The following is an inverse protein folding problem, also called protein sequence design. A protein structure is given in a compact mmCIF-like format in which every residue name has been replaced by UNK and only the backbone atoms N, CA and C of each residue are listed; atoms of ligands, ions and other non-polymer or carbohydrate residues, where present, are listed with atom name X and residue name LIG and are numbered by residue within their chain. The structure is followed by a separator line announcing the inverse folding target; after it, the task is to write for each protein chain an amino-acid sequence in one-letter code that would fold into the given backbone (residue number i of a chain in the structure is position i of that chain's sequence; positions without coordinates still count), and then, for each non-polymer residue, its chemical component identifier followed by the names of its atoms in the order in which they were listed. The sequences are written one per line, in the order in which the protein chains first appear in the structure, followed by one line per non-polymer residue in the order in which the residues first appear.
data_IF_807298876180
#
_entry.id   IF_807298876180
#
_cell.length_a   1.000
_cell.length_b   1.000
_cell.length_c   1.000
_cell.angle_alpha   90.00
_cell.angle_beta   90.00
_cell.angle_gamma   90.00
#
_symmetry.space_group_name_H-M   'P 1'
#
loop_
_entity.id
_entity.type
_entity.pdbx_description
1 polymer ?
#
# COMPACT_ATOMS: atom_id res chain seq x y z
N UNK A 1 11.28 -10.39 9.19
CA UNK A 1 9.97 -10.87 9.38
C UNK A 1 9.44 -11.81 8.59
N UNK A 2 9.43 -11.54 6.92
CA UNK A 2 8.54 -12.27 6.04
C UNK A 2 9.67 -14.12 6.29
N UNK A 3 10.75 -13.99 6.49
CA UNK A 3 11.45 -15.24 6.10
C UNK A 3 10.94 -16.26 7.17
N UNK A 4 10.96 -15.71 8.65
CA UNK A 4 10.01 -16.42 9.70
C UNK A 4 8.62 -16.71 9.47
N UNK A 5 7.78 -15.50 8.88
CA UNK A 5 6.62 -15.90 8.32
C UNK A 5 6.52 -16.96 7.56
N UNK A 6 7.02 -17.13 6.32
CA UNK A 6 6.99 -18.19 5.23
C UNK A 6 7.38 -19.68 5.58
N UNK A 7 8.10 -19.89 6.87
CA UNK A 7 8.58 -20.94 7.32
C UNK A 7 7.33 -21.37 8.41
N UNK A 8 6.65 -20.18 9.20
CA UNK A 8 6.24 -21.17 10.34
C UNK A 8 4.32 -20.79 10.57
N UNK A 9 3.98 -19.64 9.87
CA UNK A 9 2.90 -19.94 9.08
C UNK A 9 1.74 -20.17 8.09
N UNK A 10 0.85 -20.37 8.21
CA UNK A 10 -0.09 -21.07 7.00
C UNK A 10 -0.74 -19.48 6.12
N UNK A 11 0.54 -18.51 6.19
CA UNK A 11 0.38 -17.52 5.96
C UNK A 11 0.70 -17.72 3.65
N UNK A 12 -0.85 -17.06 3.28
CA UNK A 12 -0.64 -17.15 1.60
C UNK A 12 1.15 -16.27 1.02
N UNK A 13 1.51 -16.58 0.57
CA UNK A 13 2.26 -15.81 0.01
C UNK A 13 1.89 -14.31 -1.10
N UNK A 14 2.28 -13.43 -1.00
CA UNK A 14 1.56 -12.07 -1.88
C UNK A 14 1.72 -12.96 -3.68
N UNK A 15 0.72 -12.85 -4.48
CA UNK A 15 1.15 -12.85 -5.86
C UNK A 15 1.15 -11.57 -6.17
N UNK A 16 0.97 -10.53 -5.81
CA UNK A 16 0.64 -8.90 -6.18
C UNK A 16 1.35 -7.75 -5.34
N UNK A 17 2.04 -6.92 -5.46
CA UNK A 17 2.90 -6.00 -4.77
C UNK A 17 1.76 -4.30 -4.97
N UNK A 18 1.28 -3.76 -3.91
CA UNK A 18 0.72 -2.82 -4.28
C UNK A 18 1.62 -1.22 -2.94
N UNK A 19 2.13 -0.39 -3.59
CA UNK A 19 2.67 0.79 -2.24
C UNK A 19 2.18 1.97 -1.99
N UNK A 20 2.07 2.45 -1.47
CA UNK A 20 1.93 4.19 -1.57
C UNK A 20 3.12 4.92 -2.53
N UNK A 21 2.56 6.03 -2.54
CA UNK A 21 3.75 6.47 -3.55
C UNK A 21 4.36 7.53 -2.65
N UNK A 22 4.47 7.51 -1.18
CA UNK A 22 4.95 8.21 -0.33
C UNK A 22 6.32 7.35 0.30
N UNK A 23 7.37 8.10 0.14
CA UNK A 23 8.92 7.67 -0.08
C UNK A 23 9.10 6.65 1.72
N UNK A 24 8.37 7.14 2.41
CA UNK A 24 8.16 6.40 4.10
C UNK A 24 8.01 4.58 3.66
N UNK A 25 6.86 4.73 2.67
CA UNK A 25 6.00 3.47 2.55
C UNK A 25 7.14 2.85 1.60
N UNK A 26 7.67 3.22 0.21
CA UNK A 26 8.22 2.30 -0.22
C UNK A 26 9.55 1.99 0.02
N UNK A 27 10.55 2.73 1.07
CA UNK A 27 11.77 2.19 2.43
C UNK A 27 11.13 1.24 2.71
N UNK A 28 9.64 1.31 3.48
CA UNK A 28 9.25 0.17 4.68
C UNK A 28 9.10 -1.17 3.18
N UNK A 29 8.54 -1.16 2.31
CA UNK A 29 8.62 -2.11 1.39
C UNK A 29 9.76 -2.96 0.96
N UNK A 30 10.93 -2.40 0.58
CA UNK A 30 12.66 -2.10 0.06
C UNK A 30 12.67 -3.04 1.33
N UNK A 31 12.62 -2.32 2.63
CA UNK A 31 13.32 -3.12 3.72
C UNK A 31 12.11 -4.73 3.97
N UNK A 32 10.83 -5.05 3.85
CA UNK A 32 10.27 -5.98 4.17
C UNK A 32 10.53 -6.64 2.71
N UNK A 33 10.90 -6.86 1.55
CA UNK A 33 10.40 -7.74 0.47
C UNK A 33 12.02 -8.30 0.03
N UNK A 34 13.11 -6.96 -0.08
CA UNK A 34 14.25 -7.53 -0.49
C UNK A 34 15.20 -8.33 0.40
N UNK A 35 16.15 -9.37 -0.32
CA UNK A 35 16.27 -10.93 -0.24
C UNK A 35 15.39 -11.63 0.44
N UNK A 36 14.36 -11.71 0.37
CA UNK A 36 12.66 -12.55 0.69
C UNK A 36 11.99 -12.99 -0.41
N UNK A 37 11.55 -12.32 -0.93
CA UNK A 37 11.31 -12.56 -2.34
C UNK A 37 12.65 -12.19 -4.05
N UNK A 38 11.91 -12.51 -5.08
CA UNK A 38 13.14 -12.05 -6.06
C UNK A 38 12.08 -12.03 -6.91
N UNK A 39 12.08 -10.73 -7.65
CA UNK A 39 11.97 -10.54 -9.43
C UNK A 39 10.48 -9.98 -8.84
N UNK A 40 10.53 -9.12 -7.47
CA UNK A 40 9.00 -8.40 -7.44
C UNK A 40 8.96 -7.35 -7.98
N UNK A 41 7.59 -6.92 -8.51
CA UNK A 41 7.22 -5.55 -8.93
C UNK A 41 6.28 -4.81 -7.96
N UNK A 42 6.48 -4.04 -7.68
CA UNK A 42 5.71 -2.93 -6.71
C UNK A 42 5.27 -1.78 -7.16
N UNK A 43 3.54 -2.16 -7.55
CA UNK A 43 2.84 -0.94 -8.35
C UNK A 43 2.16 -0.20 -7.29
N UNK A 44 3.08 1.23 -7.93
CA UNK A 44 2.96 2.41 -6.72
C UNK A 44 1.79 3.19 -7.08
N UNK A 45 0.52 3.39 -6.51
CA UNK A 45 -0.61 3.05 -6.05
C UNK A 45 -0.81 4.49 -5.85
N UNK A 46 -1.49 5.42 -6.56
CA UNK A 46 -1.29 7.39 -5.59
C UNK A 46 -2.66 6.59 -4.25
N UNK A 47 -3.45 6.17 -4.70
CA UNK A 47 -4.42 6.40 -3.52
C UNK A 47 -4.45 5.20 -2.53
N UNK A 48 -3.37 4.86 -2.73
CA UNK A 48 -3.03 4.36 -1.40
C UNK A 48 -1.90 5.06 -0.24
N UNK A 49 -1.56 6.12 -0.73
CA UNK A 49 -1.53 7.51 0.28
C UNK A 49 -1.74 7.42 1.53
N UNK A 50 -1.20 8.20 2.41
CA UNK A 50 -1.49 8.50 4.04
C UNK A 50 -2.99 9.45 3.63
N UNK A 51 -3.71 9.24 4.66
CA UNK A 51 -4.79 10.56 4.71
C UNK A 51 -3.89 11.97 4.70
N UNK A 52 -4.76 13.20 3.57
CA UNK A 52 -4.21 14.33 3.41
C UNK A 52 -4.58 15.08 4.33
N UNK A 53 -3.74 16.30 4.48
CA UNK A 53 -3.30 17.55 5.18
C UNK A 53 -3.20 17.66 6.53
N UNK A 54 -3.18 18.74 7.00
CA UNK A 54 -2.83 18.79 8.38
C UNK A 54 -1.28 18.63 8.67
N UNK A 55 -1.11 17.52 8.35
CA UNK A 55 0.71 16.90 8.68
C UNK A 55 1.80 17.33 7.06
N UNK A 56 2.59 17.89 7.24
CA UNK A 56 3.55 18.33 6.33
C UNK A 56 4.14 16.65 5.95
N UNK A 57 4.34 15.78 6.57
CA UNK A 57 4.65 14.87 6.09
C UNK A 57 3.83 14.11 4.79
N UNK A 58 2.61 14.66 5.28
CA UNK A 58 1.94 14.20 3.96
C UNK A 58 1.85 14.59 2.91
N UNK A 59 2.66 15.65 2.60
CA UNK A 59 3.22 15.96 1.09
C UNK A 59 4.00 14.89 0.62
N UNK A 60 3.34 14.20 -0.89
CA UNK A 60 4.26 13.01 -1.29
C UNK A 60 5.17 13.98 -2.24
N UNK A 61 6.63 13.51 -2.47
CA UNK A 61 7.22 14.21 -3.22
C UNK A 61 7.44 14.01 -4.98
N UNK A 62 7.77 14.73 -5.77
CA UNK A 62 6.81 14.52 -6.96
C UNK A 62 7.39 13.38 -7.97
N UNK A 63 6.69 12.69 -9.03
CA UNK A 63 6.96 11.42 -9.36
C UNK A 63 8.42 11.24 -9.93
N UNK A 64 9.07 12.41 -10.23
CA UNK A 64 10.16 12.36 -10.75
C UNK A 64 11.21 11.96 -9.73
N UNK A 65 11.00 12.63 -8.39
CA UNK A 65 11.74 12.27 -7.33
C UNK A 65 11.70 10.61 -6.81
N UNK A 66 10.49 10.19 -7.07
CA UNK A 66 10.09 9.07 -6.31
C UNK A 66 10.51 7.84 -7.23
N UNK A 67 10.41 8.24 -8.52
CA UNK A 67 11.26 7.10 -9.66
C UNK A 67 12.73 7.08 -9.40
N UNK A 68 13.40 8.51 -9.34
CA UNK A 68 14.96 8.30 -9.25
C UNK A 68 15.08 7.58 -7.67
N UNK A 69 14.57 7.95 -6.81
CA UNK A 69 14.98 7.27 -5.59
C UNK A 69 14.74 5.53 -5.48
N UNK A 70 13.90 5.23 -6.09
CA UNK A 70 13.33 4.03 -6.29
C UNK A 70 14.02 3.21 -7.30
N UNK A 71 14.93 3.75 -8.34
CA UNK A 71 15.74 3.29 -9.46
C UNK A 71 17.26 2.72 -9.14
N UNK A 72 17.42 3.51 -8.02
CA UNK A 72 18.41 3.25 -7.03
C UNK A 72 18.44 1.38 -6.27
N UNK A 73 17.27 0.97 -6.21
CA UNK A 73 17.29 -0.46 -5.78
C UNK A 73 17.54 -1.19 -6.77
N UNK A 74 18.17 -2.76 -6.95
CA UNK A 74 18.78 -3.24 -8.03
C UNK A 74 17.53 -4.03 -8.83
N UNK A 75 17.12 -3.69 -9.74
CA UNK A 75 16.45 -4.13 -10.73
C UNK A 75 15.98 -5.35 -11.04
N UNK A 76 17.00 -6.07 -10.35
CA UNK A 76 17.02 -7.99 -10.52
C UNK A 76 16.67 -8.33 -9.22
N UNK A 77 16.20 -7.54 -8.12
CA UNK A 77 14.87 -8.20 -6.65
C UNK A 77 14.38 -7.49 -6.90
N UNK A 78 14.20 -6.06 -6.87
CA UNK A 78 12.37 -5.30 -6.44
C UNK A 78 12.51 -4.35 -7.73
N UNK A 79 11.71 -4.14 -8.02
CA UNK A 79 11.20 -3.49 -9.00
C UNK A 79 9.89 -2.09 -8.78
N UNK A 80 10.13 -1.13 -8.49
CA UNK A 80 8.74 -0.17 -8.85
C UNK A 80 8.42 -0.03 -10.32
N UNK A 81 7.32 0.06 -10.30
CA UNK A 81 6.38 -0.03 -11.25
C UNK A 81 4.98 1.58 -10.85
N UNK A 82 5.14 2.55 -11.82
CA UNK A 82 4.38 3.59 -11.48
C UNK A 82 2.46 3.28 -12.14
N UNK A 83 1.82 3.42 -11.53
CA UNK A 83 0.58 3.58 -12.24
C UNK A 83 0.36 4.44 -13.39
N UNK A 84 -0.85 4.26 -14.54
CA UNK A 84 -1.31 5.15 -15.19
C UNK A 84 -1.25 6.46 -14.84
N UNK A 85 -0.81 7.18 -15.34
CA UNK A 85 -1.42 8.56 -15.13
C UNK A 85 -1.19 8.78 -13.68
N UNK A 86 -0.18 8.52 -12.88
CA UNK A 86 0.45 8.99 -11.33
C UNK A 86 1.18 10.50 -12.05
N UNK A 87 0.23 11.81 -11.52
CA UNK A 87 0.62 12.94 -11.77
C UNK A 87 1.69 13.52 -11.07
N UNK A 88 2.49 14.26 -12.15
CA UNK A 88 4.41 14.60 -11.32
C UNK A 88 3.97 14.99 -10.13
N UNK A 89 3.41 15.95 -9.48
CA UNK A 89 2.84 16.79 -8.21
C UNK A 89 1.72 15.74 -7.38
N UNK A 90 1.51 15.53 -5.82
CA UNK A 90 0.79 15.03 -5.62
C UNK A 90 -0.79 16.03 -5.49
N UNK A 91 -1.63 15.62 -4.77
CA UNK A 91 -3.03 16.51 -5.17
C UNK A 91 -2.45 17.62 -3.89
N UNK A 92 -3.33 18.65 -3.82
CA UNK A 92 -3.30 20.17 -3.52
C UNK A 92 -3.50 19.71 -1.88
N UNK A 93 -2.13 19.88 -1.39
CA UNK A 93 -2.18 20.03 0.59
C UNK A 93 -2.57 21.03 0.88
N UNK A 94 -3.38 20.99 1.77
CA UNK A 94 -4.44 22.40 2.39
C UNK A 94 -4.10 21.86 3.97
N UNK A 95 -3.35 23.04 4.49
CA UNK A 95 -2.95 23.04 6.21
C UNK A 95 -3.92 22.81 6.69
N UNK A 96 -5.38 23.10 6.39
CA UNK A 96 -6.36 23.24 7.27
C UNK A 96 -7.50 22.49 6.76
N UNK A 97 -6.81 21.39 5.78
CA UNK A 97 -7.69 20.54 5.67
C UNK A 97 -7.65 19.17 5.38
N UNK A 98 -8.42 18.36 6.69
CA UNK A 98 -7.98 16.85 6.28
C UNK A 98 -8.86 15.89 5.74
N UNK A 99 -8.25 15.09 5.20
CA UNK A 99 -9.01 14.15 4.50
C UNK A 99 -10.03 13.27 6.12
N UNK A 100 -11.43 12.81 5.51
CA UNK A 100 -12.56 12.45 6.59
C UNK A 100 -11.77 10.58 6.52
N UNK A 101 -12.61 10.37 7.68
CA UNK A 101 -12.34 8.49 7.48
C UNK A 101 -13.25 8.27 6.21
N UNK A 102 -14.41 8.84 6.60
CA UNK A 102 -15.46 8.36 5.21
C UNK A 102 -14.39 8.35 3.80
N UNK A 103 -13.86 9.34 3.03
CA UNK A 103 -13.42 9.55 2.31
C UNK A 103 -11.96 8.84 2.01
N UNK A 104 -11.42 8.59 3.05
CA UNK A 104 -9.93 7.78 3.19
C UNK A 104 -10.62 6.12 2.70
N UNK A 105 -12.39 5.72 3.44
CA UNK A 105 -13.02 4.29 3.17
C UNK A 105 -13.12 3.88 2.19
N UNK A 106 -13.87 5.57 1.37
CA UNK A 106 -14.13 5.24 0.14
C UNK A 106 -12.90 5.42 -0.92
N UNK A 107 -12.08 5.82 -0.65
CA UNK A 107 -10.29 5.48 -1.46
C UNK A 107 -10.27 4.46 -1.22
N UNK A 108 -10.33 3.62 -0.07
CA UNK A 108 -9.67 2.42 0.58
C UNK A 108 -10.68 1.37 -0.54
N UNK A 109 -12.36 1.38 -0.49
CA UNK A 109 -12.65 0.47 -1.18
C UNK A 109 -12.11 0.70 -2.82
N UNK A 110 -12.09 1.92 -3.39
CA UNK A 110 -11.19 1.69 -4.93
C UNK A 110 -10.28 1.27 -4.77
N UNK A 111 -9.22 1.67 -4.06
CA UNK A 111 -8.22 0.43 -4.11
C UNK A 111 -8.08 -0.84 -3.96
N UNK A 112 -9.35 -1.64 -2.78
CA UNK A 112 -9.33 -2.82 -2.70
C UNK A 112 -10.17 -3.22 -4.24
N UNK A 113 -11.32 -2.60 -5.10
CA UNK A 113 -12.30 -3.03 -6.04
C UNK A 113 -10.99 -3.01 -7.23
N UNK A 114 -10.01 -2.31 -7.29
CA UNK A 114 -9.41 -2.37 -8.44
C UNK A 114 -8.84 -3.37 -8.45
N UNK A 115 -7.96 -3.99 -7.27
CA UNK A 115 -6.40 -4.69 -6.86
C UNK A 115 -7.11 -6.16 -6.94
N UNK A 116 -8.46 -6.26 -6.46
CA UNK A 116 -9.32 -8.09 -6.75
C UNK A 116 -10.41 -8.11 -7.76
N UNK A 117 -10.55 -6.92 -8.61
CA UNK A 117 -11.99 -6.96 -9.51
C UNK A 117 -11.78 -6.27 -10.77
N UNK A 118 -10.20 -5.31 -11.03
CA UNK A 118 -10.17 -4.59 -11.61
C UNK A 118 -9.38 -5.55 -12.89
N UNK A 119 -9.47 -4.87 -14.07
CA UNK A 119 -8.44 -5.87 -15.33
C UNK A 119 -7.26 -6.56 -14.88
N UNK A 120 -6.81 -5.83 -14.14
CA UNK A 120 -5.62 -6.41 -13.16
C UNK A 120 -6.21 -7.56 -12.29
N UNK A 121 -6.77 -7.73 -11.47
CA UNK A 121 -7.61 -8.37 -10.37
C UNK A 121 -8.20 -9.46 -10.49
N UNK A 122 -8.91 -9.93 -11.18
CA UNK A 122 -9.53 -11.00 -11.86
C UNK A 122 -8.90 -12.30 -11.28
N UNK A 123 -7.84 -12.73 -10.74
CA UNK A 123 -6.99 -13.83 -10.51
C UNK A 123 -5.91 -14.06 -9.23
N UNK A 124 -6.23 -12.82 -8.36
CA UNK A 124 -4.96 -12.72 -6.84
C UNK A 124 -5.88 -13.33 -6.02
N UNK A 125 -4.97 -14.41 -5.32
CA UNK A 125 -4.82 -14.72 -4.16
C UNK A 125 -4.68 -14.51 -3.27
N UNK A 126 -3.41 -13.37 -2.87
CA UNK A 126 -3.03 -13.04 -1.63
C UNK A 126 -2.61 -11.79 -2.56
N UNK A 127 -2.18 -10.49 -1.89
CA UNK A 127 -2.02 -9.26 -2.42
C UNK A 127 -1.23 -8.51 -0.92
N UNK A 128 -0.37 -7.56 -1.15
CA UNK A 128 0.29 -7.08 -0.36
C UNK A 128 0.02 -5.75 -0.70
N UNK A 129 -0.32 -4.58 0.82
CA UNK A 129 -0.36 -3.70 0.27
C UNK A 129 0.47 -2.75 1.44
N UNK A 130 1.83 -2.19 1.02
CA UNK A 130 2.44 -1.07 2.03
C UNK A 130 2.34 -0.24 2.10
N UNK A 131 1.68 0.30 3.02
CA UNK A 131 0.82 1.78 3.44
C UNK A 131 0.87 2.17 4.16
N UNK A 132 0.03 3.31 4.96
CA UNK A 132 0.19 3.89 6.17
C UNK A 132 -1.10 3.99 7.50
N UNK A 133 -0.94 4.33 8.58
CA UNK A 133 -1.85 4.33 9.63
C UNK A 133 -3.44 4.30 9.46
N UNK A 134 -3.58 5.51 8.56
CA UNK A 134 -4.97 5.97 7.88
C UNK A 134 -5.11 5.15 7.13
N UNK A 135 -4.53 5.00 6.48
CA UNK A 135 -4.77 4.19 5.02
C UNK A 135 -5.32 2.58 5.27
N UNK A 136 -4.49 2.27 6.43
CA UNK A 136 -4.80 0.77 6.39
C UNK A 136 -6.10 0.55 7.40
N UNK A 137 -6.57 1.49 8.22
CA UNK A 137 -7.56 1.72 8.82
C UNK A 137 -8.96 1.54 8.06
N UNK A 138 -8.88 2.71 6.95
CA UNK A 138 -9.66 3.25 5.72
C UNK A 138 -9.61 1.33 5.18
N UNK A 139 -8.54 0.74 5.13
CA UNK A 139 -8.84 -0.72 4.36
C UNK A 139 -9.75 -1.53 5.68
N UNK A 140 -9.50 -1.64 6.78
CA UNK A 140 -10.72 -2.35 7.81
C UNK A 140 -11.29 -1.75 7.34
N UNK A 141 -11.95 -0.40 7.85
CA UNK A 141 -13.52 0.13 7.97
C UNK A 141 -14.31 -0.62 6.53
N UNK A 142 -13.61 -0.72 5.50
CA UNK A 142 -14.29 -0.92 4.03
C UNK A 142 -14.02 -2.15 3.86
N UNK A 143 -13.89 -3.34 4.79
CA UNK A 143 -13.85 -4.49 4.88
C UNK A 143 -14.88 -4.94 6.04
N UNK A 144 -15.66 -3.68 6.91
CA UNK A 144 -16.49 -3.98 7.95
C UNK A 144 -15.84 -4.25 9.27
N UNK A 145 -14.12 -3.82 9.79
CA UNK A 145 -13.65 -4.59 11.21
C UNK A 145 -13.25 -3.31 11.48
N UNK A 146 -12.85 -3.39 12.63
CA UNK A 146 -12.57 -2.25 13.65
C UNK A 146 -11.39 -1.57 13.56
N UNK A 147 -10.94 -0.40 13.87
CA UNK A 147 -9.54 0.36 14.08
C UNK A 147 -8.99 -1.03 14.68
N UNK A 148 -7.15 -0.79 14.20
CA UNK A 148 -6.43 -1.37 15.04
C UNK A 148 -5.28 -0.35 14.54
N UNK A 149 -4.57 -0.41 15.73
CA UNK A 149 -3.18 0.12 15.88
C UNK A 149 -2.57 -0.49 15.79
N UNK A 150 -2.11 -0.75 14.61
CA UNK A 150 -0.17 -1.52 14.06
C UNK A 150 0.54 -0.39 14.29
N UNK A 151 1.48 -0.99 14.63
CA UNK A 151 3.06 -0.64 14.81
C UNK A 151 3.63 0.01 13.78
N UNK A 152 4.61 0.79 13.56
CA UNK A 152 5.41 1.33 11.95
C UNK A 152 6.09 -0.24 11.87
N UNK A 153 6.20 -0.38 10.91
CA UNK A 153 6.75 -1.63 10.08
C UNK A 153 6.23 -3.28 10.68
N UNK A 154 5.07 -2.75 11.26
CA UNK A 154 4.08 -4.19 11.55
C UNK A 154 3.71 -4.67 10.11
N UNK A 155 2.89 -5.88 10.21
CA UNK A 155 2.45 -6.28 9.26
C UNK A 155 0.66 -7.01 10.09
N UNK A 156 -0.52 -7.01 9.03
CA UNK A 156 -1.51 -7.58 9.34
C UNK A 156 -1.83 -8.45 8.08
N UNK A 157 -1.91 -9.79 8.51
CA UNK A 157 -3.06 -10.44 7.87
C UNK A 157 -4.35 -10.26 7.70
N UNK A 158 -5.03 -9.78 6.67
CA UNK A 158 -6.69 -9.36 6.72
C UNK A 158 -7.06 -10.34 5.50
N UNK A 159 -8.19 -10.80 6.16
CA UNK A 159 -9.63 -11.86 5.49
C UNK A 159 -10.45 -11.65 5.26
N UNK A 160 -11.37 -11.38 4.08
CA UNK A 160 -12.77 -10.69 4.02
C UNK A 160 -13.56 -11.93 5.37
N UNK A 161 -14.69 -10.91 5.83
CA UNK A 161 -15.39 -11.52 6.59
C UNK A 161 -16.40 -12.31 6.35
N UNK A 162 -16.30 -14.07 6.90
CA UNK A 162 -16.90 -14.79 5.97
C UNK A 162 -18.44 -14.55 6.38
N UNK A 163 -19.46 -14.65 5.54
CA UNK A 163 -20.59 -14.25 5.47
C UNK A 163 -21.14 -15.22 6.47
N UNK A 164 -21.72 -15.27 7.69
CA UNK A 164 -22.45 -15.98 8.68
C UNK A 164 -23.47 -16.28 7.68
N UNK A 165 -23.33 -17.28 7.14
CA UNK A 165 -24.48 -18.36 6.54
C UNK A 165 -25.54 -18.50 7.62
#
# INVERSE_FOLDING_TARGET
MWRAELRDAQILRPDSFFCSPLTRAMQTAVATFWGTFNNVRILVVENCREEHGEHTCDKRSTRTQIESTSSIIREDELRFEFEPGLAETGPIWLPDVRETELQATERAKGVLDRTFFGEQGGGHTAVSITAHSGMINAFLHAMGRARYALPTGGASDMQPLRART
#
